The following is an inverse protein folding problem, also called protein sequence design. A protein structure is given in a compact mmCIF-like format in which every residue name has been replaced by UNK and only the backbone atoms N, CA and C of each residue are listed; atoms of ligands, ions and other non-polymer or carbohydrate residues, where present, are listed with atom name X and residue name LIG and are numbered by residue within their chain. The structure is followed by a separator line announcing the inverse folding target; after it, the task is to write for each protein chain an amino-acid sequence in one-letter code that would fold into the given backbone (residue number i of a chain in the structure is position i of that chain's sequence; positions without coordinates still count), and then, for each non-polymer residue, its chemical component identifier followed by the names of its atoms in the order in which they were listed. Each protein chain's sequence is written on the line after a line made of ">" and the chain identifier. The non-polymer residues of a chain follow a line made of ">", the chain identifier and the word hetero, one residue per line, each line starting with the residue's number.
data_IF_742711294471
#
_entry.id   IF_742711294471
#
_cell.length_a   1.000
_cell.length_b   1.000
_cell.length_c   1.000
_cell.angle_alpha   90.00
_cell.angle_beta   90.00
_cell.angle_gamma   90.00
#
_symmetry.space_group_name_H-M   'P 1'
#
loop_
_entity.id
_entity.type
_entity.pdbx_description
1 polymer ?
#
# COMPACT_ATOMS: atom_id res chain seq x y z
N UNK A 1 30.50 1.03 -17.20
CA UNK A 1 28.83 1.33 -16.38
C UNK A 1 29.00 2.66 -16.33
N UNK A 2 28.20 3.09 -16.91
CA UNK A 2 27.01 4.09 -16.86
C UNK A 2 26.65 4.67 -15.53
N UNK A 3 26.89 5.52 -14.58
CA UNK A 3 26.09 5.59 -13.27
C UNK A 3 24.92 7.14 -13.20
N UNK A 4 24.26 6.89 -13.06
CA UNK A 4 23.28 7.47 -13.32
C UNK A 4 23.24 8.73 -12.60
N UNK A 5 23.24 10.16 -13.06
CA UNK A 5 23.26 11.66 -11.72
C UNK A 5 22.44 11.53 -10.81
N UNK A 6 22.15 12.27 -9.84
CA UNK A 6 21.60 12.58 -9.06
C UNK A 6 20.33 12.74 -9.19
N UNK A 7 19.84 13.67 -10.70
CA UNK A 7 18.95 14.40 -11.30
C UNK A 7 18.10 13.27 -11.67
N UNK A 8 18.96 12.39 -12.57
CA UNK A 8 18.25 10.87 -12.93
C UNK A 8 17.76 10.13 -12.39
N UNK A 9 18.13 10.01 -11.24
CA UNK A 9 18.01 9.17 -10.25
C UNK A 9 16.22 9.66 -9.65
N UNK A 10 15.90 11.33 -9.40
CA UNK A 10 14.89 11.86 -8.93
C UNK A 10 14.01 11.62 -9.90
N UNK A 11 14.47 11.97 -11.10
CA UNK A 11 13.35 11.94 -12.31
C UNK A 11 12.71 10.56 -12.69
N UNK A 12 13.64 9.74 -12.35
CA UNK A 12 13.27 8.26 -12.34
C UNK A 12 11.92 7.56 -10.93
N UNK A 13 12.38 8.59 -10.27
CA UNK A 13 11.39 8.64 -8.93
C UNK A 13 10.28 9.57 -8.83
N UNK A 14 9.91 10.06 -9.72
CA UNK A 14 9.02 11.42 -10.07
C UNK A 14 7.99 10.59 -10.95
N UNK A 15 9.08 10.11 -12.33
CA UNK A 15 7.96 9.02 -13.00
C UNK A 15 7.00 8.28 -12.49
N UNK A 16 7.22 7.50 -11.26
CA UNK A 16 6.78 6.79 -10.75
C UNK A 16 5.67 7.00 -10.24
N UNK A 17 6.15 8.14 -9.21
CA UNK A 17 5.40 8.81 -8.87
C UNK A 17 3.64 9.26 -9.62
N UNK A 18 4.21 9.96 -10.79
CA UNK A 18 3.29 10.19 -11.90
C UNK A 18 2.07 8.86 -12.25
N UNK A 19 2.85 8.22 -12.40
CA UNK A 19 2.11 6.76 -12.66
C UNK A 19 1.13 6.56 -11.56
N UNK A 20 1.73 6.54 -10.61
CA UNK A 20 0.75 6.12 -9.57
C UNK A 20 -0.51 7.07 -9.51
N UNK A 21 -0.43 8.10 -9.74
CA UNK A 21 -1.26 9.79 -9.62
C UNK A 21 -2.38 9.33 -10.73
N UNK A 22 -1.68 8.67 -12.13
CA UNK A 22 -2.33 9.20 -13.04
C UNK A 22 -3.20 7.89 -13.42
N UNK A 23 -2.71 6.30 -13.12
CA UNK A 23 -3.37 5.21 -13.12
C UNK A 23 -3.96 4.94 -11.97
N UNK A 24 -3.79 5.15 -10.74
CA UNK A 24 -4.22 4.71 -9.43
C UNK A 24 -5.57 5.33 -9.69
N UNK A 25 -5.88 4.97 -8.37
CA UNK A 25 -7.57 4.94 -7.60
C UNK A 25 -7.25 5.73 -6.31
N UNK A 26 -8.49 6.40 -5.76
CA UNK A 26 -8.34 6.87 -4.26
C UNK A 26 -8.70 5.55 -3.65
N UNK A 27 -8.28 5.39 -2.63
CA UNK A 27 -8.80 4.42 -1.57
C UNK A 27 -8.39 5.39 0.08
N UNK A 28 -8.92 4.52 1.15
CA UNK A 28 -9.37 4.90 2.14
C UNK A 28 -8.17 4.16 3.21
N UNK A 29 -7.66 4.61 3.83
CA UNK A 29 -6.63 4.43 4.89
C UNK A 29 -7.60 3.70 6.09
N UNK A 30 -7.51 2.94 6.69
CA UNK A 30 -8.28 2.80 7.78
C UNK A 30 -6.72 2.33 8.79
N UNK A 31 -6.72 2.67 10.07
CA UNK A 31 -5.74 2.32 11.29
C UNK A 31 -6.59 1.96 12.31
N UNK A 32 -6.49 0.79 13.10
CA UNK A 32 -6.65 0.31 14.22
C UNK A 32 -6.17 1.53 15.85
N UNK A 33 -7.16 2.12 16.65
CA UNK A 33 -6.93 2.31 17.42
C UNK A 33 -6.25 1.71 18.63
N UNK A 34 -5.01 2.09 19.06
CA UNK A 34 -4.60 1.58 20.02
C UNK A 34 -5.50 1.58 21.61
N UNK A 35 -5.61 0.93 22.41
CA UNK A 35 -5.44 0.58 23.81
C UNK A 35 -7.21 0.35 23.57
N UNK A 36 -8.09 0.71 23.10
CA UNK A 36 -9.38 0.12 23.06
C UNK A 36 -9.93 -1.12 22.41
N UNK A 37 -9.49 -2.13 23.62
CA UNK A 37 -10.50 -3.29 23.26
C UNK A 37 -11.41 -3.22 23.91
N UNK A 38 -12.75 -3.59 23.55
CA UNK A 38 -14.13 -3.66 24.20
C UNK A 38 -13.67 -4.90 24.90
N UNK A 39 -13.59 -5.29 25.85
CA UNK A 39 -13.50 -6.72 27.00
C UNK A 39 -14.50 -7.73 25.82
N UNK A 40 -13.73 -8.89 25.76
CA UNK A 40 -14.31 -9.70 25.32
C UNK A 40 -14.09 -9.69 23.82
N UNK A 41 -13.73 -9.09 23.30
CA UNK A 41 -13.72 -9.13 21.45
C UNK A 41 -12.77 -8.38 21.12
N UNK A 42 -12.36 -9.20 20.32
CA UNK A 42 -10.93 -9.28 19.52
C UNK A 42 -11.24 -8.55 18.29
N UNK A 43 -12.32 -7.57 17.86
CA UNK A 43 -12.29 -6.57 17.54
C UNK A 43 -11.96 -5.44 17.50
N UNK A 44 -11.23 -5.26 17.01
CA UNK A 44 -10.47 -3.86 16.59
C UNK A 44 -11.10 -2.45 16.17
N UNK A 45 -10.64 -1.26 17.04
CA UNK A 45 -11.75 -0.32 16.67
C UNK A 45 -10.68 0.21 15.75
N UNK A 46 -11.31 0.62 14.11
CA UNK A 46 -10.50 1.20 13.18
C UNK A 46 -10.98 2.99 13.07
N UNK A 47 -9.94 3.71 12.82
CA UNK A 47 -10.81 4.76 12.63
C UNK A 47 -10.18 5.20 10.84
N UNK A 48 -11.18 6.50 10.63
CA UNK A 48 -10.30 6.83 9.20
C UNK A 48 -9.39 7.65 9.00
N UNK A 49 -8.31 7.63 8.45
CA UNK A 49 -6.73 8.49 8.33
C UNK A 49 -6.93 8.86 7.29
N UNK A 50 -7.38 8.68 6.31
CA UNK A 50 -7.91 9.55 4.78
C UNK A 50 -7.64 9.26 3.69
N UNK A 51 -8.04 9.26 2.77
CA UNK A 51 -7.57 8.81 1.47
C UNK A 51 -5.99 9.31 0.84
N UNK A 52 -6.29 8.26 -0.22
CA UNK A 52 -4.67 8.22 -0.69
C UNK A 52 -4.67 7.69 -2.06
N UNK A 53 -3.85 7.92 -3.07
CA UNK A 53 -3.47 7.23 -4.24
C UNK A 53 -3.11 5.91 -4.38
N UNK A 54 -3.88 4.93 -5.10
CA UNK A 54 -3.11 3.48 -4.89
C UNK A 54 -3.12 2.93 -6.30
N UNK A 55 -2.65 2.32 -7.20
CA UNK A 55 -2.19 1.45 -8.39
C UNK A 55 -2.22 0.03 -7.80
N UNK A 56 -3.81 -0.55 -8.65
CA UNK A 56 -3.08 -2.06 -8.60
C UNK A 56 -2.10 -2.67 -9.51
N UNK A 57 -1.53 -3.57 -9.05
CA UNK A 57 -1.05 -3.85 -9.97
C UNK A 57 -0.97 -5.85 -10.24
N UNK A 58 -0.65 -6.51 -11.12
CA UNK A 58 -0.55 -8.38 -11.38
C UNK A 58 0.08 -8.55 -9.75
N UNK A 59 -0.85 -9.67 -9.25
CA UNK A 59 0.13 -10.48 -7.93
C UNK A 59 0.97 -11.39 -8.97
N UNK A 60 1.93 -11.39 -8.39
CA UNK A 60 2.61 -12.68 -8.47
C UNK A 60 2.50 -14.15 -8.45
N UNK A 61 2.49 -15.35 -9.25
CA UNK A 61 2.50 -16.45 -8.79
C UNK A 61 2.76 -16.87 -7.33
N UNK A 62 4.07 -16.87 -7.03
CA UNK A 62 4.66 -16.84 -5.72
C UNK A 62 3.48 -15.67 -4.54
N UNK A 63 3.02 -15.04 -5.00
CA UNK A 63 2.08 -14.43 -3.69
C UNK A 63 0.66 -14.70 -3.91
N UNK A 64 0.12 -15.53 -4.82
CA UNK A 64 -1.01 -15.95 -5.18
C UNK A 64 -0.98 -16.97 -3.87
N UNK A 65 0.13 -18.02 -3.95
CA UNK A 65 0.59 -19.29 -3.07
C UNK A 65 0.47 -18.71 -1.78
N UNK A 66 0.66 -17.86 -1.25
CA UNK A 66 0.91 -17.54 0.09
C UNK A 66 0.11 -16.64 0.44
N UNK A 67 -1.55 -16.70 -0.35
CA UNK A 67 -2.78 -16.45 -0.27
C UNK A 67 -2.83 -14.85 -0.04
N UNK A 68 -2.01 -14.13 -0.84
CA UNK A 68 -1.92 -12.21 -1.25
C UNK A 68 -3.36 -12.15 -2.25
N UNK A 69 -3.95 -12.03 -1.88
CA UNK A 69 -5.30 -11.64 -2.76
C UNK A 69 -4.85 -10.52 -3.77
N UNK A 70 -4.26 -9.56 -3.43
CA UNK A 70 -4.04 -7.99 -4.35
C UNK A 70 -2.66 -7.57 -3.88
N UNK A 71 -1.96 -7.03 -4.98
CA UNK A 71 -0.73 -6.32 -4.61
C UNK A 71 -0.98 -4.60 -5.13
N UNK A 72 -0.12 -4.03 -4.20
CA UNK A 72 -0.63 -2.57 -5.38
C UNK A 72 0.68 -1.47 -4.86
N UNK A 73 0.49 -0.37 -5.29
CA UNK A 73 2.19 0.30 -5.01
C UNK A 73 1.17 1.51 -5.07
N UNK A 74 1.81 2.44 -3.87
CA UNK A 74 1.26 4.01 -3.00
C UNK A 74 2.60 4.47 -3.30
N UNK A 75 2.59 6.28 -2.77
CA UNK A 75 3.63 7.15 -3.33
C UNK A 75 4.76 6.56 -2.49
N UNK A 76 5.92 6.97 -2.32
CA UNK A 76 6.83 7.11 -1.34
C UNK A 76 6.99 7.06 -0.02
N UNK A 77 6.18 8.60 0.03
CA UNK A 77 5.65 9.22 1.45
C UNK A 77 4.44 8.42 2.21
N UNK A 78 3.76 7.63 1.65
CA UNK A 78 2.48 7.16 2.17
C UNK A 78 2.53 6.68 3.39
N UNK A 79 2.13 7.13 4.73
CA UNK A 79 2.07 6.09 5.92
C UNK A 79 1.52 5.17 5.67
N UNK A 80 1.70 4.03 5.24
CA UNK A 80 0.53 2.36 5.78
C UNK A 80 1.66 1.62 6.59
N UNK A 81 1.04 0.81 7.15
CA UNK A 81 1.56 0.01 8.19
C UNK A 81 1.10 -1.07 7.99
N UNK A 82 1.81 -2.72 8.16
CA UNK A 82 1.17 -4.07 8.50
C UNK A 82 -0.47 -3.70 9.34
N UNK A 83 -1.54 -4.66 9.05
CA UNK A 83 -2.48 -4.41 9.84
C UNK A 83 -3.37 -3.53 9.88
N UNK A 84 -3.03 -2.32 8.92
CA UNK A 84 -3.84 -1.39 8.11
C UNK A 84 -5.00 -1.81 7.36
N UNK A 85 -6.05 -0.77 7.37
CA UNK A 85 -6.54 -1.31 6.43
C UNK A 85 -6.98 -0.63 5.23
N UNK A 86 -7.50 -1.13 3.98
CA UNK A 86 -7.45 -0.05 2.70
C UNK A 86 -8.88 -0.60 2.43
N UNK A 87 -9.69 0.70 2.11
CA UNK A 87 -11.08 0.11 1.08
C UNK A 87 -11.05 0.87 0.15
N UNK A 88 -11.57 0.21 -1.35
CA UNK A 88 -11.33 0.30 -2.34
C UNK A 88 -13.18 0.17 -2.54
N UNK A 89 -13.68 1.67 -3.38
CA UNK A 89 -15.17 1.00 -3.72
C UNK A 89 -15.81 0.11 -2.78
N UNK A 90 -15.91 -0.98 -3.36
CA UNK A 90 -16.94 -2.00 -2.30
C UNK A 90 -16.04 -3.26 -1.68
N UNK A 91 -14.70 -3.19 -2.21
CA UNK A 91 -13.67 -3.91 -1.65
C UNK A 91 -13.11 -3.52 -0.40
N UNK A 92 -13.08 -4.26 0.66
CA UNK A 92 -11.56 -3.85 1.70
C UNK A 92 -10.71 -5.27 2.03
N UNK A 93 -9.50 -4.68 2.27
CA UNK A 93 -8.07 -5.25 2.58
C UNK A 93 -7.52 -5.05 3.84
N UNK A 94 -7.14 -5.93 4.24
CA UNK A 94 -5.85 -5.96 4.96
C UNK A 94 -4.55 -6.00 4.40
N UNK A 95 -3.95 -5.01 5.19
CA UNK A 95 -2.09 -5.05 4.43
C UNK A 95 -1.57 -5.97 5.56
N UNK A 96 -0.86 -6.97 4.41
CA UNK A 96 0.07 -7.77 5.41
C UNK A 96 1.64 -7.59 5.44
N UNK A 97 1.99 -6.66 4.16
CA UNK A 97 3.52 -6.11 4.18
C UNK A 97 3.45 -4.76 3.50
N UNK A 98 4.57 -4.12 4.04
CA UNK A 98 4.74 -3.23 3.20
C UNK A 98 6.42 -3.15 3.06
N UNK A 99 6.36 -3.11 1.74
CA UNK A 99 7.90 -2.82 1.03
C UNK A 99 8.25 -1.65 0.42
N UNK A 100 9.20 -0.98 0.40
CA UNK A 100 10.12 -0.33 -0.18
C UNK A 100 10.81 -0.47 -1.17
N UNK A 101 10.09 0.11 -2.39
CA UNK A 101 10.94 -0.22 -3.55
C UNK A 101 12.20 0.70 -3.99
N UNK A 102 13.44 0.47 -4.48
CA UNK A 102 14.62 1.58 -4.42
C UNK A 102 14.96 1.64 -6.01
N UNK A 103 15.06 2.27 -6.60
CA UNK A 103 15.90 2.81 -7.92
C UNK A 103 17.25 3.45 -7.36
N UNK A 104 18.11 2.78 -7.86
CA UNK A 104 19.59 3.60 -7.76
C UNK A 104 20.11 4.45 -6.78
N UNK A 105 19.47 3.59 -5.61
CA UNK A 105 19.29 4.22 -3.99
C UNK A 105 18.28 5.10 -3.88
N UNK A 106 17.05 5.48 -4.51
CA UNK A 106 16.08 6.43 -4.31
C UNK A 106 14.89 5.55 -4.13
N UNK A 107 14.02 5.87 -3.37
CA UNK A 107 12.91 5.05 -3.07
C UNK A 107 11.71 5.65 -3.72
N UNK A 108 11.49 4.77 -5.20
CA UNK A 108 10.61 4.96 -6.06
C UNK A 108 8.69 5.26 -5.66
N UNK A 109 8.71 4.39 -4.73
CA UNK A 109 7.45 3.67 -4.24
C UNK A 109 7.52 2.68 -3.31
N UNK A 110 6.38 2.63 -2.39
CA UNK A 110 6.03 1.22 -1.41
C UNK A 110 5.35 0.13 -2.39
N UNK A 111 5.22 -0.72 -1.82
CA UNK A 111 4.25 -1.63 -2.45
C UNK A 111 3.85 -2.64 -1.41
N UNK A 112 2.68 -2.61 -1.57
CA UNK A 112 1.72 -3.04 -0.25
C UNK A 112 0.95 -4.72 -1.06
N UNK A 113 1.26 -5.59 0.05
CA UNK A 113 0.45 -7.01 -0.16
C UNK A 113 -1.09 -6.93 0.66
N UNK A 114 -1.96 -7.51 0.52
CA UNK A 114 -3.28 -7.50 0.07
C UNK A 114 -3.75 -8.48 0.77
N UNK A 115 -4.40 -8.89 1.62
CA UNK A 115 -5.46 -10.01 2.17
C UNK A 115 -6.64 -9.14 1.82
N UNK A 116 -7.63 -9.56 1.01
CA UNK A 116 -9.15 -9.46 1.18
C UNK A 116 -9.96 -9.77 2.56
N UNK A 117 -10.66 -8.66 2.94
CA UNK A 117 -11.39 -9.02 3.95
C UNK A 117 -12.77 -9.51 3.15
N UNK A 118 -13.54 -10.90 3.79
CA UNK A 118 -14.94 -11.53 3.42
C UNK A 118 -15.99 -11.08 4.64
N UNK A 119 -17.02 -10.16 4.19
CA UNK A 119 -18.14 -10.87 4.47
C UNK A 119 -18.48 -9.41 5.35
N UNK A 120 -19.70 -9.46 5.64
CA UNK A 120 -20.43 -8.12 6.40
C UNK A 120 -20.22 -7.38 5.49
#
# INVERSE_FOLDING_TARGET
>A
VTLLSDQEKIRAADDVKELILAFGQEAMLLRAVHGERLYGSDDAVFEEIGTFPLEFVETPPEDLNNKIDAVACVLPVQDVRPEDRVQTGADAFRIQTVEEERLFGVITHKVIKLVRLHGS
#
